data_IF_532815509228
#
_entry.id   IF_532815509228
#
_cell.length_a   1.000
_cell.length_b   1.000
_cell.length_c   1.000
_cell.angle_alpha   90.00
_cell.angle_beta   90.00
_cell.angle_gamma   90.00
#
_symmetry.space_group_name_H-M   'P 1'
#
loop_
_entity.id
_entity.type
_entity.pdbx_description
1 polymer ?
#
# COMPACT_ATOMS: atom_id res chain seq x y z
N UNK A 1 38.59 -29.21 -0.76
CA UNK A 1 38.27 -29.47 0.82
C UNK A 1 39.13 -28.77 1.60
N UNK A 2 38.29 -27.78 2.82
CA UNK A 2 39.34 -26.38 2.72
C UNK A 2 39.95 -27.50 4.23
N UNK A 3 40.76 -27.18 4.81
CA UNK A 3 42.10 -27.63 5.87
C UNK A 3 41.59 -27.79 6.81
N UNK A 4 41.16 -26.54 6.97
CA UNK A 4 40.45 -26.13 8.41
C UNK A 4 39.13 -26.72 9.14
N UNK A 5 38.57 -27.71 8.23
CA UNK A 5 37.31 -28.05 8.87
C UNK A 5 36.98 -29.46 9.75
N UNK A 6 36.69 -30.02 10.28
CA UNK A 6 35.98 -31.68 10.24
C UNK A 6 34.41 -31.54 9.67
N UNK A 7 34.50 -32.38 8.72
CA UNK A 7 33.41 -32.80 8.14
C UNK A 7 32.95 -33.91 8.97
N UNK A 8 31.48 -33.42 9.52
CA UNK A 8 30.36 -34.88 10.09
C UNK A 8 29.69 -35.01 9.03
N UNK A 9 29.26 -36.11 8.82
CA UNK A 9 28.11 -36.52 7.96
C UNK A 9 26.86 -36.78 9.10
N UNK A 10 26.16 -36.21 8.22
CA UNK A 10 24.48 -36.14 8.70
C UNK A 10 23.44 -37.60 8.94
N UNK A 11 23.47 -38.29 9.92
CA UNK A 11 22.81 -39.92 10.05
C UNK A 11 21.77 -39.65 10.15
N UNK A 12 21.37 -38.48 10.78
CA UNK A 12 19.28 -38.48 10.87
C UNK A 12 19.26 -36.94 11.51
N UNK A 13 18.10 -36.89 11.01
CA UNK A 13 17.39 -35.28 11.05
C UNK A 13 15.67 -35.62 11.38
N UNK A 14 15.90 -35.52 12.82
CA UNK A 14 14.39 -35.27 13.30
C UNK A 14 13.99 -33.58 13.89
N UNK A 15 12.39 -33.59 12.98
CA UNK A 15 12.02 -32.27 13.25
C UNK A 15 10.77 -32.34 14.47
N UNK A 16 10.51 -31.35 15.22
CA UNK A 16 9.56 -31.36 15.96
C UNK A 16 9.02 -30.05 16.57
N UNK A 17 7.73 -30.07 16.57
CA UNK A 17 7.03 -28.67 16.40
C UNK A 17 7.02 -28.87 18.19
N UNK A 18 7.83 -27.42 18.88
CA UNK A 18 7.73 -27.06 19.84
C UNK A 18 7.01 -25.81 20.22
N UNK A 19 6.12 -25.68 21.55
CA UNK A 19 5.54 -24.73 21.89
C UNK A 19 6.23 -24.29 22.78
N UNK A 20 6.40 -23.02 23.63
CA UNK A 20 6.70 -22.90 24.77
C UNK A 20 8.50 -22.96 24.77
N UNK A 21 9.40 -22.96 23.87
CA UNK A 21 10.54 -23.27 24.20
C UNK A 21 11.69 -21.90 24.19
N UNK A 22 12.21 -21.64 25.10
CA UNK A 22 13.26 -20.72 25.33
C UNK A 22 14.35 -20.38 24.21
N UNK A 23 14.17 -19.93 23.29
CA UNK A 23 15.66 -19.74 22.23
C UNK A 23 16.27 -18.66 22.38
N UNK A 24 17.50 -18.53 22.38
CA UNK A 24 18.12 -17.95 23.14
C UNK A 24 18.78 -17.62 21.84
N UNK A 25 19.11 -16.05 21.26
CA UNK A 25 19.91 -15.44 19.94
C UNK A 25 21.56 -15.28 20.22
N UNK A 26 22.72 -15.31 20.07
CA UNK A 26 23.97 -15.08 20.12
C UNK A 26 24.13 -14.28 18.53
N UNK A 27 24.87 -12.85 19.39
CA UNK A 27 25.49 -11.80 17.61
C UNK A 27 27.32 -12.16 18.26
N UNK A 28 27.58 -12.53 17.02
CA UNK A 28 28.81 -12.55 16.80
C UNK A 28 29.61 -11.36 15.82
N UNK A 29 30.02 -11.13 15.96
CA UNK A 29 31.54 -10.11 15.61
C UNK A 29 31.69 -10.51 13.74
N UNK A 30 31.49 -9.89 13.16
CA UNK A 30 31.86 -10.09 11.73
C UNK A 30 30.93 -11.28 10.90
N UNK A 31 30.71 -12.44 11.34
CA UNK A 31 29.17 -13.13 10.41
C UNK A 31 28.23 -14.37 11.21
N UNK A 32 28.14 -14.02 12.69
CA UNK A 32 27.14 -14.91 13.35
C UNK A 32 27.23 -16.06 13.63
N UNK A 33 27.90 -16.64 12.92
CA UNK A 33 28.85 -18.23 13.35
C UNK A 33 29.48 -18.12 14.56
N UNK A 34 28.87 -19.59 15.38
CA UNK A 34 29.39 -20.02 16.07
C UNK A 34 29.92 -21.50 16.32
N UNK A 35 30.36 -21.77 17.25
CA UNK A 35 30.02 -23.07 17.08
C UNK A 35 29.02 -23.84 18.53
N UNK A 36 27.97 -24.41 18.42
CA UNK A 36 27.17 -25.06 19.21
C UNK A 36 26.61 -26.37 19.09
N UNK A 37 27.52 -27.56 20.29
CA UNK A 37 26.97 -28.74 20.16
C UNK A 37 28.77 -29.65 19.12
N UNK A 38 29.62 -28.83 19.00
CA UNK A 38 30.50 -29.15 18.26
C UNK A 38 29.93 -29.15 16.25
N UNK A 39 28.90 -28.61 16.17
CA UNK A 39 28.46 -28.11 14.62
C UNK A 39 28.76 -26.68 14.57
N UNK A 40 29.28 -26.26 13.47
CA UNK A 40 29.18 -25.08 12.89
C UNK A 40 28.03 -24.40 12.87
N UNK A 41 27.54 -23.37 13.90
CA UNK A 41 25.84 -22.87 13.49
C UNK A 41 26.11 -21.49 13.26
N UNK A 42 24.89 -21.16 12.56
CA UNK A 42 25.01 -19.74 12.06
C UNK A 42 23.70 -19.09 12.62
N UNK A 43 23.46 -17.47 13.26
CA UNK A 43 22.31 -16.88 13.65
C UNK A 43 22.13 -16.41 12.79
N UNK A 44 21.13 -16.19 12.19
CA UNK A 44 20.06 -15.57 11.26
C UNK A 44 20.08 -14.10 11.79
N UNK A 45 21.07 -12.87 11.24
CA UNK A 45 20.72 -11.71 12.11
C UNK A 45 19.75 -10.52 11.46
N UNK A 46 18.85 -10.41 12.80
CA UNK A 46 17.84 -9.74 12.77
C UNK A 46 17.43 -8.71 11.57
N UNK A 47 16.38 -9.42 10.91
CA UNK A 47 16.38 -8.49 9.87
C UNK A 47 15.55 -6.96 10.09
N UNK A 48 16.36 -6.03 10.48
CA UNK A 48 16.47 -4.67 11.40
C UNK A 48 15.15 -3.71 9.82
N UNK A 49 14.85 -4.26 9.13
CA UNK A 49 13.61 -3.93 8.27
C UNK A 49 11.49 -3.62 8.70
N UNK A 50 11.97 -3.05 10.29
CA UNK A 50 10.66 -3.25 10.74
C UNK A 50 9.83 -1.86 10.84
N UNK A 51 8.87 -1.92 11.20
CA UNK A 51 7.72 -0.45 11.08
C UNK A 51 6.75 -0.63 12.72
N UNK A 52 6.44 0.00 13.11
CA UNK A 52 5.56 0.58 14.27
C UNK A 52 4.07 -0.76 13.99
N UNK A 53 3.62 -1.52 15.07
CA UNK A 53 2.24 -2.11 15.29
C UNK A 53 1.50 -1.21 14.39
N UNK A 54 1.38 -0.06 14.33
CA UNK A 54 -0.06 0.53 14.12
C UNK A 54 0.26 1.16 12.28
N UNK A 55 1.50 0.76 12.00
CA UNK A 55 1.42 1.56 10.75
C UNK A 55 0.84 0.47 9.67
N UNK A 56 -0.25 1.67 8.77
CA UNK A 56 -1.59 0.87 7.90
C UNK A 56 -0.81 1.00 6.53
N UNK A 57 -1.31 -0.56 6.43
CA UNK A 57 -0.69 -1.01 5.16
C UNK A 57 -2.20 -1.39 4.01
N UNK A 58 -1.46 -1.00 3.41
CA UNK A 58 -2.55 -1.42 2.16
C UNK A 58 -3.14 -2.36 1.44
N UNK A 59 -3.70 -2.68 2.05
CA UNK A 59 -4.84 -4.29 2.10
C UNK A 59 -5.20 -4.42 0.83
N UNK A 60 -6.11 -5.22 0.40
CA UNK A 60 -6.94 -5.72 -0.95
C UNK A 60 -8.39 -6.37 -0.80
N UNK A 61 -9.05 -5.38 -1.70
CA UNK A 61 -8.95 -3.20 -1.34
C UNK A 61 -9.14 -2.99 0.24
N UNK A 62 -8.04 -2.13 0.98
CA UNK A 62 -8.55 -1.98 2.06
C UNK A 62 -6.99 -1.31 3.05
N UNK A 63 -7.22 -1.10 4.40
CA UNK A 63 -6.45 -0.48 5.01
C UNK A 63 -5.95 -1.25 6.39
N UNK A 64 -4.93 -1.54 6.95
CA UNK A 64 -4.82 -2.54 8.05
C UNK A 64 -3.96 -1.78 9.03
N UNK A 65 -3.84 -1.59 10.11
CA UNK A 65 -2.47 -1.89 10.45
C UNK A 65 -1.69 -3.16 10.45
N UNK A 66 -0.54 -3.22 10.63
CA UNK A 66 0.60 -4.48 10.50
C UNK A 66 -0.01 -5.19 11.44
N UNK A 67 0.08 -5.75 12.86
CA UNK A 67 -0.76 -6.01 13.43
C UNK A 67 -1.59 -6.70 13.02
N UNK A 68 -2.46 -6.64 12.37
CA UNK A 68 -3.83 -6.87 12.09
C UNK A 68 -3.85 -7.93 10.65
N UNK A 69 -2.77 -7.81 9.95
CA UNK A 69 -2.35 -8.54 9.09
C UNK A 69 -2.47 -10.36 9.45
N UNK A 70 -2.57 -10.75 7.70
CA UNK A 70 -2.93 -12.16 8.10
C UNK A 70 -1.87 -13.06 7.03
N UNK A 71 -1.20 -14.16 7.27
CA UNK A 71 -1.06 -14.66 5.88
C UNK A 71 -1.59 -15.12 5.29
N UNK A 72 -1.40 -15.21 3.67
CA UNK A 72 -2.23 -15.29 2.99
C UNK A 72 -3.41 -14.01 1.94
N UNK A 73 -3.32 -13.13 3.26
CA UNK A 73 -3.70 -11.38 2.93
C UNK A 73 -2.65 -10.90 1.25
N UNK A 74 -3.63 -9.83 0.91
CA UNK A 74 -2.57 -9.01 0.15
C UNK A 74 -2.53 -8.15 -0.12
N UNK A 75 -1.10 -7.65 0.40
CA UNK A 75 -0.95 -5.95 0.01
C UNK A 75 -0.18 -5.42 -1.03
N UNK A 76 -0.20 -4.19 -0.76
CA UNK A 76 0.39 -3.31 -2.32
C UNK A 76 1.55 -3.45 -2.53
N UNK A 77 2.52 -3.69 -3.55
CA UNK A 77 3.90 -3.40 -3.77
C UNK A 77 4.41 -2.13 -4.47
N UNK A 78 5.80 -2.06 -4.83
CA UNK A 78 5.84 -1.01 -5.29
C UNK A 78 5.73 -1.58 -6.89
N UNK A 79 5.41 -2.07 -7.20
CA UNK A 79 5.01 -2.71 -8.65
C UNK A 79 3.75 -2.03 -9.25
N UNK A 80 2.77 -1.73 -8.36
CA UNK A 80 1.78 -1.14 -8.34
C UNK A 80 0.82 -2.66 -8.14
N UNK A 81 1.06 -3.80 -8.25
CA UNK A 81 0.51 -5.16 -8.61
C UNK A 81 -0.21 -5.15 -6.79
N UNK A 82 -1.10 -5.96 -6.28
CA UNK A 82 -1.50 -6.22 -4.95
C UNK A 82 -0.87 -8.14 -4.56
N UNK A 83 0.01 -8.54 -3.80
CA UNK A 83 0.21 -9.97 -3.51
C UNK A 83 0.27 -10.44 -2.44
N UNK A 84 0.60 -11.68 -1.92
CA UNK A 84 0.57 -12.06 -0.87
C UNK A 84 1.27 -12.09 0.20
N UNK A 85 0.96 -12.25 1.52
CA UNK A 85 1.99 -12.12 2.35
C UNK A 85 2.20 -13.37 3.04
N UNK A 86 3.35 -13.65 2.78
CA UNK A 86 3.90 -15.51 3.25
C UNK A 86 4.18 -15.80 4.40
N UNK A 87 4.45 -14.54 5.12
CA UNK A 87 5.19 -14.52 6.44
C UNK A 87 4.93 -13.40 7.31
N UNK A 88 4.66 -13.55 8.78
CA UNK A 88 4.42 -12.12 9.40
C UNK A 88 5.91 -12.15 10.92
N UNK A 89 6.48 -11.06 10.59
CA UNK A 89 7.58 -11.11 12.09
C UNK A 89 6.71 -10.35 13.09
N UNK A 90 7.81 -10.52 14.32
CA UNK A 90 7.42 -9.59 15.57
C UNK A 90 8.34 -9.64 16.40
N UNK A 91 8.80 -8.59 16.79
CA UNK A 91 9.99 -8.52 17.15
C UNK A 91 10.19 -7.37 18.55
N UNK A 92 11.17 -7.39 19.34
CA UNK A 92 11.24 -6.52 20.11
C UNK A 92 13.06 -5.84 19.70
N UNK A 93 12.70 -4.36 19.75
CA UNK A 93 13.76 -3.83 19.24
C UNK A 93 14.09 -1.90 20.12
N UNK A 94 15.57 -2.47 20.66
CA UNK A 94 16.22 -1.55 21.50
C UNK A 94 17.29 -0.95 20.30
N UNK A 95 16.91 0.60 19.90
CA UNK A 95 18.05 1.28 18.96
C UNK A 95 17.10 2.57 18.40
N UNK A 96 17.43 3.62 17.33
CA UNK A 96 16.77 4.42 16.63
C UNK A 96 15.50 4.27 16.20
N UNK A 97 14.70 4.54 16.20
CA UNK A 97 13.49 5.12 15.47
C UNK A 97 13.75 6.02 14.74
N UNK A 98 12.84 6.32 13.55
CA UNK A 98 12.70 7.36 12.54
C UNK A 98 11.19 7.33 12.55
N UNK A 99 10.62 8.68 12.79
CA UNK A 99 9.49 9.59 12.49
C UNK A 99 9.55 10.19 11.12
N UNK A 100 8.76 9.71 10.37
CA UNK A 100 9.17 10.14 9.00
C UNK A 100 7.76 10.70 8.43
N UNK A 101 7.51 12.24 8.14
CA UNK A 101 5.96 12.63 7.95
C UNK A 101 6.39 13.13 6.34
N UNK A 102 5.34 12.56 5.47
CA UNK A 102 4.90 13.01 4.60
C UNK A 102 4.41 13.88 4.17
N UNK A 103 4.14 14.67 3.15
CA UNK A 103 2.91 15.72 2.60
C UNK A 103 2.11 14.83 2.38
N UNK A 104 0.56 14.95 2.48
CA UNK A 104 -0.78 14.20 1.97
C UNK A 104 -0.61 13.24 2.74
N UNK A 105 -0.19 12.93 4.26
CA UNK A 105 -0.73 11.87 5.12
C UNK A 105 -1.20 12.25 6.00
N UNK A 106 -1.95 11.52 6.31
CA UNK A 106 -2.20 12.15 7.94
C UNK A 106 -1.62 11.66 9.68
N UNK A 107 -1.20 10.36 8.76
CA UNK A 107 0.12 9.77 10.15
C UNK A 107 1.70 10.07 9.44
N UNK A 108 2.57 10.59 10.43
CA UNK A 108 4.21 9.48 10.76
C UNK A 108 4.20 8.30 10.13
N UNK A 109 5.19 7.82 9.21
CA UNK A 109 5.97 6.72 8.87
C UNK A 109 7.38 6.43 10.51
N UNK A 110 6.56 5.57 11.24
CA UNK A 110 7.75 5.35 11.90
C UNK A 110 8.28 3.65 11.83
N UNK A 111 9.54 3.57 11.63
CA UNK A 111 10.70 2.54 11.31
C UNK A 111 12.26 3.06 11.78
N UNK A 112 12.50 1.46 11.88
CA UNK A 112 13.90 1.22 12.36
C UNK A 112 14.76 1.85 11.60
N UNK A 113 16.31 2.36 12.36
CA UNK A 113 16.87 2.54 11.31
C UNK A 113 17.29 2.04 9.73
N UNK A 114 17.65 0.73 9.65
CA UNK A 114 17.75 -0.10 8.85
C UNK A 114 16.65 -0.13 7.52
N UNK A 115 15.47 0.25 7.81
CA UNK A 115 14.32 0.36 7.29
C UNK A 115 14.69 0.71 5.78
N UNK A 116 14.37 0.66 4.55
CA UNK A 116 14.96 0.48 3.26
C UNK A 116 13.76 1.61 2.83
N UNK A 117 13.44 2.71 2.34
CA UNK A 117 12.10 3.37 1.80
C UNK A 117 12.41 4.09 -0.02
N UNK A 118 11.62 3.40 -0.29
CA UNK A 118 11.88 4.09 -1.77
C UNK A 118 11.77 5.40 -2.24
N UNK A 119 12.54 6.19 -2.37
CA UNK A 119 12.79 7.36 -2.51
C UNK A 119 13.52 7.84 -3.77
N UNK A 120 13.51 9.16 -4.04
CA UNK A 120 13.73 10.22 -4.32
C UNK A 120 14.61 11.36 -4.00
N UNK A 121 15.64 11.83 -3.97
CA UNK A 121 16.52 12.63 -3.59
C UNK A 121 16.53 13.78 -4.31
N UNK A 122 16.36 14.47 -3.53
CA UNK A 122 16.17 16.11 -3.89
C UNK A 122 17.28 17.00 -4.71
N UNK A 123 17.82 17.65 -5.28
CA UNK A 123 19.19 18.19 -5.85
C UNK A 123 19.19 19.57 -4.54
N UNK A 124 19.99 19.58 -3.75
CA UNK A 124 20.31 21.19 -3.03
C UNK A 124 20.24 22.43 -3.87
N UNK A 125 19.05 23.42 -3.25
CA UNK A 125 19.11 24.27 -4.39
C UNK A 125 19.75 25.48 -3.60
N UNK A 126 20.84 26.17 -4.13
CA UNK A 126 21.53 27.47 -3.86
C UNK A 126 20.36 28.72 -3.29
N UNK A 127 19.54 28.44 -3.79
CA UNK A 127 18.00 29.50 -4.03
C UNK A 127 17.50 29.24 -2.79
N UNK A 128 16.81 30.21 -1.74
CA UNK A 128 15.07 29.92 -1.27
C UNK A 128 14.17 29.97 -2.63
N UNK A 129 14.48 28.81 -2.95
CA UNK A 129 13.38 28.11 -4.04
C UNK A 129 12.74 27.09 -3.43
N UNK A 130 11.56 27.41 -3.09
CA UNK A 130 11.00 26.34 -2.61
C UNK A 130 9.85 25.92 -3.68
N UNK A 131 10.13 26.27 -5.34
CA UNK A 131 9.51 25.11 -6.00
C UNK A 131 9.85 23.89 -6.39
N UNK A 132 8.72 23.10 -6.45
CA UNK A 132 8.93 21.49 -7.02
C UNK A 132 10.49 21.70 -7.64
N UNK A 133 11.61 21.11 -7.63
CA UNK A 133 12.57 20.85 -8.06
C UNK A 133 11.96 19.63 -9.39
N UNK A 134 12.65 19.90 -10.57
CA UNK A 134 12.39 18.27 -11.73
C UNK A 134 13.50 17.35 -11.00
N UNK A 135 12.30 16.34 -10.63
CA UNK A 135 13.28 14.81 -10.45
C UNK A 135 14.38 14.73 -11.39
N UNK A 136 15.93 14.52 -10.74
CA UNK A 136 16.80 14.54 -11.56
C UNK A 136 17.88 12.75 -11.22
N UNK A 137 17.55 12.99 -9.95
CA UNK A 137 18.19 11.72 -9.48
C UNK A 137 17.01 10.78 -9.75
N UNK A 138 17.89 8.98 -9.44
CA UNK A 138 16.91 7.93 -10.04
C UNK A 138 16.05 7.61 -8.67
N UNK A 139 14.75 6.57 -9.04
CA UNK A 139 14.26 5.98 -7.70
C UNK A 139 15.60 4.94 -7.25
N UNK A 140 15.58 5.05 -5.76
CA UNK A 140 16.31 4.00 -5.23
C UNK A 140 15.71 3.70 -3.83
N UNK A 141 16.40 2.71 -3.75
CA UNK A 141 15.99 2.29 -1.74
C UNK A 141 16.95 2.98 -0.58
N UNK A 142 16.29 3.90 -0.34
CA UNK A 142 17.55 4.90 1.00
C UNK A 142 16.99 4.75 2.64
N UNK A 143 18.12 4.51 2.85
CA UNK A 143 18.17 4.23 4.79
C UNK A 143 17.40 5.68 4.97
N UNK A 144 16.53 5.82 6.15
CA UNK A 144 16.00 6.80 7.21
C UNK A 144 17.11 7.80 7.10
N UNK A 145 18.21 7.38 7.52
CA UNK A 145 19.29 8.55 7.79
C UNK A 145 19.66 9.20 7.07
N UNK A 146 19.43 8.46 5.51
CA UNK A 146 20.14 8.79 4.64
C UNK A 146 19.33 10.33 3.28
N UNK A 147 17.58 10.32 4.29
CA UNK A 147 16.41 11.42 3.85
C UNK A 147 16.36 12.32 4.88
N UNK A 148 16.05 13.35 3.89
CA UNK A 148 16.28 14.59 4.56
C UNK A 148 14.72 15.37 3.95
N UNK A 149 14.30 16.46 4.87
CA UNK A 149 13.13 17.16 4.47
C UNK A 149 13.44 17.83 2.95
N UNK A 150 12.03 17.63 2.54
CA UNK A 150 12.18 18.19 0.72
C UNK A 150 12.59 17.33 -0.31
N UNK A 151 13.24 15.54 -0.02
CA UNK A 151 13.24 15.04 -0.62
C UNK A 151 11.82 14.07 -0.80
N UNK A 152 11.91 12.81 -1.51
CA UNK A 152 10.38 12.47 -2.30
C UNK A 152 10.27 11.46 -1.85
N UNK A 153 9.41 10.76 -1.03
CA UNK A 153 8.84 9.38 -0.79
C UNK A 153 7.94 8.79 -1.89
N UNK A 154 7.90 7.50 -2.38
CA UNK A 154 6.94 6.82 -3.13
C UNK A 154 6.02 6.40 -2.89
N UNK A 155 4.38 6.52 -2.96
CA UNK A 155 3.19 6.12 -3.17
C UNK A 155 3.06 4.98 -4.55
N UNK A 156 3.09 3.79 -4.89
CA UNK A 156 2.98 3.33 -6.02
C UNK A 156 0.99 3.72 -6.63
N UNK A 157 0.89 3.65 -7.75
CA UNK A 157 -0.12 3.28 -8.46
C UNK A 157 -0.74 2.49 -8.92
N UNK A 158 -1.57 1.69 -8.49
CA UNK A 158 -2.27 0.87 -8.41
C UNK A 158 -2.90 0.22 -10.13
N UNK A 159 -1.96 -1.06 -10.92
CA UNK A 159 -2.64 -1.02 -11.96
C UNK A 159 -3.27 -1.50 -12.76
N UNK A 160 -4.66 -2.46 -12.17
CA UNK A 160 -5.37 -3.75 -11.62
C UNK A 160 -6.63 -2.55 -12.30
N UNK A 161 -7.20 -3.56 -13.56
CA UNK A 161 -8.15 -3.03 -13.46
C UNK A 161 -9.56 -4.09 -14.11
N UNK A 162 -10.43 -3.87 -13.30
CA UNK A 162 -12.04 -4.72 -13.15
C UNK A 162 -12.89 -4.28 -14.51
N UNK A 163 -13.14 -5.36 -15.33
CA UNK A 163 -14.15 -5.03 -16.27
C UNK A 163 -15.72 -5.86 -15.90
N UNK A 164 -16.09 -5.75 -14.68
CA UNK A 164 -17.27 -6.18 -14.65
C UNK A 164 -18.11 -6.05 -14.99
N UNK A 165 -19.54 -6.73 -16.12
CA UNK A 165 -20.11 -6.14 -16.69
C UNK A 165 -21.39 -6.68 -15.62
N UNK A 166 -21.94 -7.34 -15.15
CA UNK A 166 -22.81 -7.38 -14.09
C UNK A 166 -22.99 -7.75 -13.00
N UNK A 167 -23.40 -7.24 -11.64
CA UNK A 167 -22.83 -7.51 -10.33
C UNK A 167 -24.45 -8.31 -10.24
N UNK A 168 -24.30 -9.23 -9.61
CA UNK A 168 -24.70 -10.31 -9.10
C UNK A 168 -25.46 -10.22 -7.50
N UNK A 169 -26.70 -9.96 -7.43
CA UNK A 169 -27.17 -10.30 -5.90
C UNK A 169 -27.98 -11.66 -6.03
N UNK A 170 -27.95 -12.49 -4.92
CA UNK A 170 -28.29 -13.67 -4.70
C UNK A 170 -29.13 -13.58 -3.31
N UNK A 171 -30.46 -13.99 -2.90
CA UNK A 171 -30.97 -14.20 -1.48
C UNK A 171 -31.86 -15.02 -1.24
N UNK A 172 -32.42 -15.05 -0.45
CA UNK A 172 -33.14 -16.50 0.15
C UNK A 172 -34.68 -15.65 0.47
N UNK A 173 -35.80 -15.94 -0.52
CA UNK A 173 -37.10 -15.79 -0.10
C UNK A 173 -37.90 -16.62 0.13
N UNK A 174 -39.02 -15.99 0.69
CA UNK A 174 -40.62 -16.82 1.40
C UNK A 174 -40.62 -18.32 -0.40
N UNK A 175 -40.73 -17.47 -1.20
CA UNK A 175 -40.40 -18.16 -2.71
C UNK A 175 -39.39 -19.23 -3.41
N UNK A 176 -38.33 -19.15 -2.43
CA UNK A 176 -37.23 -19.60 -2.69
C UNK A 176 -36.10 -18.52 -2.92
N UNK A 177 -34.79 -19.18 -3.75
CA UNK A 177 -33.79 -17.97 -3.70
C UNK A 177 -34.27 -17.69 -4.83
N UNK A 178 -33.58 -15.86 -4.70
CA UNK A 178 -34.30 -14.92 -5.70
C UNK A 178 -32.48 -14.55 -6.46
N UNK A 179 -32.16 -13.99 -7.80
CA UNK A 179 -31.32 -13.75 -7.99
C UNK A 179 -31.42 -12.71 -9.30
N UNK A 180 -31.01 -11.25 -8.82
CA UNK A 180 -30.75 -10.21 -9.90
C UNK A 180 -29.62 -9.79 -10.10
N UNK A 181 -29.52 -9.44 -11.59
CA UNK A 181 -28.13 -8.67 -11.98
C UNK A 181 -28.46 -7.11 -12.28
N UNK A 182 -27.54 -6.25 -11.69
CA UNK A 182 -27.67 -4.87 -11.99
C UNK A 182 -26.64 -4.98 -13.32
N UNK A 183 -26.44 -4.32 -14.14
CA UNK A 183 -25.43 -3.62 -15.28
C UNK A 183 -24.80 -2.70 -14.41
N UNK A 184 -23.39 -2.82 -14.41
CA UNK A 184 -22.23 -1.90 -14.03
C UNK A 184 -22.16 -0.59 -14.55
N UNK A 185 -23.01 0.15 -15.40
CA UNK A 185 -22.62 1.06 -15.62
C UNK A 185 -21.87 2.88 -15.31
N UNK A 186 -21.51 3.25 -15.85
CA UNK A 186 -21.27 4.72 -14.66
C UNK A 186 -22.15 5.66 -14.10
N UNK A 187 -23.56 5.50 -14.85
CA UNK A 187 -24.38 5.81 -14.05
C UNK A 187 -24.73 5.10 -12.81
N UNK A 188 -24.40 4.34 -12.57
CA UNK A 188 -24.61 3.01 -11.86
C UNK A 188 -22.80 3.35 -10.56
N UNK A 189 -21.97 3.73 -10.88
CA UNK A 189 -20.89 4.54 -10.02
C UNK A 189 -21.31 5.73 -9.25
N UNK A 190 -22.11 6.73 -10.06
CA UNK A 190 -22.48 7.73 -9.56
C UNK A 190 -23.65 7.75 -8.20
N UNK A 191 -24.35 6.47 -8.41
CA UNK A 191 -25.43 6.18 -7.36
C UNK A 191 -24.51 5.84 -5.93
N UNK A 192 -23.63 4.94 -6.45
CA UNK A 192 -22.92 4.42 -5.59
C UNK A 192 -22.02 5.36 -4.58
N UNK A 193 -21.70 6.62 -5.21
CA UNK A 193 -21.00 7.66 -4.74
C UNK A 193 -22.24 8.50 -4.00
N UNK A 194 -23.53 8.65 -4.19
CA UNK A 194 -24.31 9.14 -3.42
C UNK A 194 -24.59 8.39 -2.29
N UNK A 195 -24.55 6.63 -2.02
CA UNK A 195 -24.52 6.35 -1.29
C UNK A 195 -23.26 6.39 -0.32
N UNK A 196 -22.52 6.75 -0.79
CA UNK A 196 -21.28 6.88 0.29
C UNK A 196 -21.25 8.24 0.71
N UNK A 197 -21.64 9.20 0.30
CA UNK A 197 -21.85 10.30 0.82
C UNK A 197 -22.99 10.11 1.65
N UNK A 198 -24.56 10.34 1.52
CA UNK A 198 -25.52 10.90 1.60
C UNK A 198 -26.11 9.44 2.25
N UNK A 199 -26.09 8.21 2.42
CA UNK A 199 -26.68 6.83 2.58
C UNK A 199 -26.47 6.41 3.13
N UNK A 200 -27.95 5.66 3.79
CA UNK A 200 -27.84 4.73 4.62
C UNK A 200 -28.65 3.71 4.74
N UNK A 201 -28.23 2.70 5.35
CA UNK A 201 -29.56 1.24 4.81
C UNK A 201 -30.18 0.69 6.34
N UNK A 202 -31.52 1.08 6.33
CA UNK A 202 -32.15 0.04 6.90
C UNK A 202 -32.82 -1.32 6.95
N UNK A 203 -31.83 -2.04 7.91
CA UNK A 203 -32.27 -3.28 7.59
C UNK A 203 -33.35 -4.20 8.03
N UNK A 204 -33.90 -3.40 9.16
CA UNK A 204 -35.11 -3.91 9.94
C UNK A 204 -36.32 -3.99 8.87
N UNK A 205 -36.44 -2.35 8.18
CA UNK A 205 -37.34 -2.11 7.22
C UNK A 205 -36.89 -2.16 5.47
N UNK A 206 -36.05 -3.18 5.54
CA UNK A 206 -35.12 -3.51 4.24
C UNK A 206 -35.19 -2.07 2.72
N UNK A 207 -35.02 -1.11 3.67
CA UNK A 207 -34.92 0.27 3.01
C UNK A 207 -33.77 0.80 2.81
N UNK A 208 -33.65 1.52 1.67
CA UNK A 208 -32.18 2.42 1.64
C UNK A 208 -33.08 3.60 1.77
N UNK A 209 -31.93 4.65 2.10
CA UNK A 209 -32.38 5.88 2.04
C UNK A 209 -30.77 6.68 1.81
N UNK A 210 -31.18 8.10 0.44
CA UNK A 210 -30.33 8.81 0.27
C UNK A 210 -30.90 10.28 0.86
N UNK A 211 -30.22 11.09 2.19
CA UNK A 211 -30.65 11.81 3.04
C UNK A 211 -29.81 13.37 1.85
N UNK A 212 -30.94 14.26 1.59
CA UNK A 212 -30.45 15.58 0.46
C UNK A 212 -30.54 16.80 1.29
N UNK A 213 -30.01 18.07 0.92
CA UNK A 213 -30.56 19.67 1.60
C UNK A 213 -31.73 19.78 0.51
N UNK A 214 -32.94 20.75 1.30
CA UNK A 214 -34.07 21.03 0.82
C UNK A 214 -33.95 21.89 -0.75
N UNK A 215 -32.69 22.73 -0.55
CA UNK A 215 -32.28 23.22 -1.69
C UNK A 215 -31.57 22.21 -2.92
N UNK A 216 -31.24 21.22 -2.79
CA UNK A 216 -30.40 20.30 -3.42
C UNK A 216 -31.46 19.33 -4.51
N UNK A 217 -32.18 19.92 -5.06
CA UNK A 217 -33.66 18.85 -5.86
C UNK A 217 -33.02 18.44 -7.34
N UNK A 218 -32.04 19.07 -7.91
CA UNK A 218 -31.16 18.27 -9.01
C UNK A 218 -30.68 17.56 -8.48
N UNK A 219 -30.38 17.34 -7.49
CA UNK A 219 -29.32 16.02 -6.47
C UNK A 219 -30.74 14.35 -6.60
N UNK A 220 -31.49 15.09 -5.56
CA UNK A 220 -32.67 14.39 -5.61
C UNK A 220 -33.53 13.98 -6.65
N UNK A 221 -33.84 14.23 -7.71
CA UNK A 221 -34.29 13.81 -9.01
C UNK A 221 -33.52 12.91 -9.55
N UNK A 222 -31.84 12.90 -9.57
CA UNK A 222 -31.23 12.46 -10.37
C UNK A 222 -31.27 10.90 -9.26
N UNK A 223 -30.81 11.38 -8.24
CA UNK A 223 -30.91 9.83 -7.21
C UNK A 223 -31.99 9.07 -7.77
N UNK A 224 -33.41 9.58 -7.22
CA UNK A 224 -34.80 8.86 -7.52
C UNK A 224 -34.51 8.03 -8.88
N UNK A 225 -34.42 9.02 -10.69
CA UNK A 225 -33.98 8.38 -11.65
C UNK A 225 -33.04 7.11 -11.79
N UNK A 226 -32.06 7.37 -11.42
CA UNK A 226 -30.71 6.31 -10.62
C UNK A 226 -31.67 5.00 -10.12
N UNK A 227 -31.67 5.08 -8.94
CA UNK A 227 -32.93 4.15 -8.15
C UNK A 227 -33.62 3.79 -8.94
N UNK A 228 -35.03 3.91 -9.70
CA UNK A 228 -35.68 3.71 -10.66
C UNK A 228 -35.35 2.86 -11.68
N UNK A 229 -34.06 3.49 -12.57
CA UNK A 229 -33.57 2.73 -13.59
C UNK A 229 -32.54 1.39 -12.96
N UNK A 230 -32.29 1.07 -11.80
CA UNK A 230 -31.51 -0.12 -11.68
C UNK A 230 -31.95 -0.93 -10.90
N UNK A 231 -33.10 0.00 -9.79
CA UNK A 231 -33.86 -1.07 -9.15
C UNK A 231 -35.66 -1.60 -9.49
N UNK A 232 -35.96 -1.11 -10.48
CA UNK A 232 -37.12 -1.28 -11.34
C UNK A 232 -38.40 -0.41 -10.41
N UNK A 233 -38.28 0.40 -9.49
CA UNK A 233 -39.56 0.17 -8.41
C UNK A 233 -38.89 1.91 -8.24
N UNK A 234 -40.22 2.43 -8.02
CA UNK A 234 -40.20 4.25 -8.00
C UNK A 234 -39.64 4.44 -6.27
N UNK A 235 -38.90 5.53 -5.81
CA UNK A 235 -38.43 5.49 -4.85
C UNK A 235 -39.51 6.45 -4.65
N UNK A 236 -39.61 6.38 -3.06
CA UNK A 236 -40.44 7.70 -2.29
C UNK A 236 -39.45 9.29 -1.61
N UNK A 237 -40.26 10.44 -2.20
CA UNK A 237 -39.10 11.39 -1.44
C UNK A 237 -40.01 11.93 -0.42
N UNK A 238 -39.64 12.48 0.63
CA UNK A 238 -40.74 13.06 1.86
C UNK A 238 -39.53 14.11 2.33
N UNK A 239 -40.20 15.22 2.57
CA UNK A 239 -39.34 16.42 3.67
C UNK A 239 -39.64 16.15 4.42
N UNK A 240 -38.19 16.41 5.13
CA UNK A 240 -38.46 15.91 6.86
C UNK A 240 -38.00 17.08 7.55
N UNK A 241 -38.00 17.07 8.74
CA UNK A 241 -37.88 18.64 9.63
C UNK A 241 -36.24 19.15 9.42
N UNK A 242 -35.80 20.44 9.86
CA UNK A 242 -34.72 20.86 9.39
C UNK A 242 -33.85 20.82 7.81
N UNK A 243 -34.74 21.32 6.63
CA UNK A 243 -34.80 21.39 5.72
C UNK A 243 -33.75 20.36 4.74
N UNK A 244 -34.05 18.98 5.49
CA UNK A 244 -33.75 17.58 4.33
C UNK A 244 -34.69 17.15 3.63
N UNK A 245 -34.31 16.23 2.87
CA UNK A 245 -35.50 16.00 1.73
C UNK A 245 -34.55 14.35 1.46
N UNK A 246 -35.40 13.27 2.14
CA UNK A 246 -35.41 11.81 2.48
C UNK A 246 -35.53 11.21 1.45
N UNK A 247 -34.96 10.52 0.38
CA UNK A 247 -35.11 10.03 -0.82
C UNK A 247 -34.80 8.22 -0.49
N UNK A 248 -36.21 7.53 -0.41
CA UNK A 248 -36.39 6.41 0.56
C UNK A 248 -36.47 5.10 -1.49
N UNK A 249 -36.12 3.85 -0.78
CA UNK A 249 -36.41 2.72 -1.51
C UNK A 249 -36.64 1.77 -0.55
N UNK A 250 -37.79 1.13 -0.51
CA UNK A 250 -38.05 0.12 0.01
C UNK A 250 -37.97 -1.58 -0.76
N UNK A 251 -36.46 -2.27 -0.97
CA UNK A 251 -36.49 -3.08 -1.56
C UNK A 251 -35.82 -3.83 -1.76
N UNK A 252 -35.68 -5.46 -1.13
CA UNK A 252 -34.47 -6.43 -0.12
C UNK A 252 -33.40 -6.09 -1.14
N UNK A 253 -33.51 -6.37 -2.17
CA UNK A 253 -32.20 -6.38 -3.63
C UNK A 253 -31.46 -5.22 -3.54
N UNK A 254 -32.07 -4.15 -3.46
CA UNK A 254 -31.54 -2.87 -3.04
C UNK A 254 -30.98 -2.61 -1.70
N UNK A 255 -31.45 -2.97 -0.86
CA UNK A 255 -30.69 -3.51 0.37
C UNK A 255 -29.29 -3.85 0.53
N UNK A 256 -29.66 -5.25 0.13
CA UNK A 256 -28.37 -6.01 -0.02
C UNK A 256 -27.54 -5.61 -0.64
N UNK A 257 -27.55 -5.06 -1.71
CA UNK A 257 -26.45 -4.45 -2.72
C UNK A 257 -25.70 -3.54 -2.23
N UNK A 258 -26.89 -2.28 -1.97
CA UNK A 258 -25.51 -1.11 -0.57
C UNK A 258 -24.97 -1.54 0.50
N UNK A 259 -25.24 -2.72 1.08
CA UNK A 259 -24.88 -3.26 2.44
C UNK A 259 -23.05 -3.40 2.32
N UNK A 260 -22.69 -4.14 0.43
CA UNK A 260 -21.56 -4.38 -0.08
C UNK A 260 -20.77 -3.10 -0.14
N UNK A 261 -21.00 -1.60 0.33
CA UNK A 261 -20.64 -0.81 0.54
C UNK A 261 -20.13 -0.65 1.99
N UNK A 262 -20.39 -1.11 3.12
CA UNK A 262 -20.50 -1.00 4.06
C UNK A 262 -21.62 -0.07 5.23
N UNK A 263 -21.73 -0.38 6.27
CA UNK A 263 -23.07 0.45 7.22
C UNK A 263 -22.49 1.42 8.09
N UNK A 264 -23.29 2.75 7.99
CA UNK A 264 -22.57 3.41 9.39
C UNK A 264 -21.04 3.99 8.25
N UNK A 265 -22.12 5.54 8.70
CA UNK A 265 -20.41 6.59 7.92
C UNK A 265 -19.22 5.87 7.93
N UNK A 266 -18.80 5.61 9.35
CA UNK A 266 -17.76 4.94 9.69
C UNK A 266 -16.92 3.97 9.01
N UNK A 267 -17.61 3.25 8.54
CA UNK A 267 -17.24 1.77 8.07
C UNK A 267 -17.73 1.32 6.70
N UNK A 268 -18.15 2.38 5.84
CA UNK A 268 -18.32 2.78 4.44
C UNK A 268 -17.35 2.53 3.75
N UNK A 269 -16.97 1.60 2.52
CA UNK A 269 -15.96 0.62 2.18
C UNK A 269 -16.51 0.91 0.57
N UNK A 270 -15.31 0.86 -0.59
CA UNK A 270 -15.42 0.17 -1.73
C UNK A 270 -14.89 -1.23 -1.89
N UNK A 271 -15.72 -2.17 -2.30
CA UNK A 271 -15.88 -3.59 -2.93
C UNK A 271 -14.38 -3.38 -4.10
N UNK A 272 -14.08 -4.81 -4.48
CA UNK A 272 -13.06 -4.91 -5.27
C UNK A 272 -13.55 -4.56 -6.74
N UNK A 273 -14.55 -5.14 -7.20
CA UNK A 273 -15.07 -4.54 -8.27
C UNK A 273 -15.31 -3.20 -8.96
N UNK A 274 -15.71 -2.60 -7.54
CA UNK A 274 -16.01 -0.26 -7.44
C UNK A 274 -14.11 -0.54 -7.55
N UNK A 275 -13.28 -0.37 -6.70
CA UNK A 275 -12.12 -0.23 -6.52
C UNK A 275 -11.39 -0.15 -7.78
N UNK A 276 -11.51 -0.87 -8.26
CA UNK A 276 -10.51 -1.22 -9.29
C UNK A 276 -11.31 -0.94 -10.98
N UNK A 277 -12.36 -0.36 -10.49
CA UNK A 277 -13.52 -0.13 -12.04
C UNK A 277 -12.69 0.65 -13.01
N UNK A 278 -12.96 0.84 -14.44
CA UNK A 278 -12.44 1.70 -15.31
C UNK A 278 -12.93 3.36 -14.74
N UNK A 279 -11.46 3.44 -15.77
CA UNK A 279 -11.24 5.44 -15.36
C UNK A 279 -12.44 6.10 -15.56
N UNK A 280 -13.67 5.46 -16.60
CA UNK A 280 -15.01 6.54 -16.46
C UNK A 280 -16.19 5.88 -15.00
N UNK A 281 -16.11 4.96 -15.20
CA UNK A 281 -16.15 4.73 -13.60
C UNK A 281 -16.45 5.06 -12.36
N UNK A 282 -15.00 5.27 -12.22
CA UNK A 282 -14.19 5.79 -10.91
C UNK A 282 -14.43 7.44 -11.04
N UNK A 283 -14.60 8.02 -12.06
CA UNK A 283 -14.89 9.34 -12.33
C UNK A 283 -16.47 9.52 -11.98
N UNK A 284 -17.45 8.61 -12.12
CA UNK A 284 -18.78 9.12 -11.68
C UNK A 284 -18.84 8.65 -9.98
N UNK A 285 -17.95 7.51 -9.74
CA UNK A 285 -17.99 7.56 -8.70
C UNK A 285 -17.58 8.53 -7.34
N UNK A 286 -16.59 9.29 -7.92
CA UNK A 286 -15.96 10.51 -7.63
C UNK A 286 -16.88 11.77 -7.32
N UNK A 287 -17.49 11.94 -8.47
CA UNK A 287 -18.97 13.07 -9.13
C UNK A 287 -19.95 12.62 -8.11
N UNK A 288 -20.65 11.91 -7.55
CA UNK A 288 -21.49 11.10 -6.72
C UNK A 288 -21.36 11.65 -5.84
N UNK A 289 -19.77 11.33 -4.97
CA UNK A 289 -19.55 11.73 -3.76
C UNK A 289 -19.02 13.09 -3.67
N UNK A 290 -18.85 13.58 -4.79
CA UNK A 290 -18.04 15.08 -4.42
C UNK A 290 -19.71 15.51 -4.25
N UNK A 291 -20.90 15.28 -5.10
CA UNK A 291 -22.07 16.25 -4.74
C UNK A 291 -22.16 15.92 -3.73
N UNK A 292 -22.16 14.80 -2.65
CA UNK A 292 -22.71 15.05 -1.58
C UNK A 292 -22.24 15.81 -0.36
N UNK A 293 -21.10 14.65 -0.48
CA UNK A 293 -20.42 15.43 0.77
C UNK A 293 -19.05 15.82 -0.05
N UNK A 294 -18.93 16.48 -0.99
CA UNK A 294 -17.49 17.79 -1.63
C UNK A 294 -18.21 19.07 -1.22
N UNK A 295 -16.83 19.95 -1.19
CA UNK A 295 -17.08 21.30 -1.16
C UNK A 295 -15.76 22.10 -1.89
N UNK A 296 -15.86 23.20 -2.59
CA UNK A 296 -14.93 24.10 -3.04
C UNK A 296 -14.80 24.70 -1.68
N UNK A 297 -13.58 25.10 -1.68
CA UNK A 297 -12.95 25.58 -0.66
C UNK A 297 -12.25 26.74 -1.20
N UNK A 298 -12.57 27.82 -0.50
CA UNK A 298 -12.10 29.31 -1.26
C UNK A 298 -11.28 30.05 0.19
N UNK A 299 -10.33 30.15 -0.09
CA UNK A 299 -9.15 31.09 1.39
C UNK A 299 -8.15 32.38 0.39
N UNK A 300 -7.97 33.20 0.76
CA UNK A 300 -7.67 33.95 0.14
C UNK A 300 -6.52 33.81 -0.65
N UNK A 301 -5.61 32.94 -0.84
CA UNK A 301 -4.48 32.59 -1.52
C UNK A 301 -4.50 31.13 -2.33
N UNK A 302 -6.07 30.37 -1.90
CA UNK A 302 -5.93 28.99 -2.49
C UNK A 302 -7.58 28.55 -2.67
N UNK A 303 -7.66 27.92 -3.82
CA UNK A 303 -9.39 27.62 -4.26
C UNK A 303 -8.82 26.21 -4.52
N UNK A 304 -9.69 25.16 -3.88
CA UNK A 304 -9.21 23.47 -3.93
C UNK A 304 -10.66 22.74 -3.50
N UNK A 305 -10.48 22.32 -3.73
CA UNK A 305 -11.54 20.45 -4.08
C UNK A 305 -11.76 20.19 -2.84
N UNK A 306 -12.31 20.05 -1.47
CA UNK A 306 -12.78 19.51 -0.40
C UNK A 306 -13.51 18.04 -0.60
N UNK A 307 -13.23 16.59 -0.05
CA UNK A 307 -14.31 15.46 0.13
C UNK A 307 -13.99 15.38 1.88
N UNK A 308 -15.06 15.03 2.08
CA UNK A 308 -14.88 14.66 4.12
C UNK A 308 -16.10 13.36 3.81
N UNK A 309 -15.01 12.38 5.22
CA UNK A 309 -15.72 11.45 4.92
C UNK A 309 -15.11 10.50 6.69
N UNK A 310 -16.16 10.27 7.45
CA UNK A 310 -15.66 9.61 8.67
C UNK A 310 -14.99 8.42 8.57
N UNK A 311 -14.90 7.51 7.56
CA UNK A 311 -14.44 6.15 7.09
C UNK A 311 -13.42 6.81 6.70
N UNK A 312 -12.41 5.72 7.70
CA UNK A 312 -10.48 6.32 7.52
C UNK A 312 -10.62 5.34 5.74
N UNK A 313 -10.80 4.16 5.61
CA UNK A 313 -10.67 2.88 4.75
C UNK A 313 -11.82 3.84 3.67
N UNK A 314 -11.81 4.18 3.23
CA UNK A 314 -12.93 5.03 2.35
C UNK A 314 -12.06 5.82 2.20
N UNK A 315 -11.72 7.20 3.22
CA UNK A 315 -10.56 7.72 2.45
C UNK A 315 -9.18 7.37 1.86
N UNK A 316 -8.99 6.61 2.40
CA UNK A 316 -7.24 5.64 1.57
C UNK A 316 -7.61 5.53 0.49
N UNK A 317 -8.77 5.01 0.34
CA UNK A 317 -9.46 4.13 -0.78
C UNK A 317 -10.03 5.40 -1.78
N UNK A 318 -10.60 6.37 -1.72
CA UNK A 318 -10.62 7.19 -2.82
C UNK A 318 -9.30 8.10 -2.82
N UNK A 319 -7.98 8.58 -2.22
CA UNK A 319 -6.82 8.77 -2.51
C UNK A 319 -6.38 7.85 -3.36
N UNK A 320 -6.64 6.47 -3.37
CA UNK A 320 -6.15 6.08 -4.39
C UNK A 320 -6.78 6.11 -5.60
N UNK A 321 -8.33 6.23 -5.54
CA UNK A 321 -9.06 6.15 -6.97
C UNK A 321 -8.42 7.52 -7.70
N UNK A 322 -8.64 8.87 -6.44
CA UNK A 322 -7.90 10.13 -7.12
C UNK A 322 -6.72 9.54 -8.04
N UNK A 323 -5.53 9.21 -7.46
CA UNK A 323 -4.53 8.67 -7.73
C UNK A 323 -4.29 8.13 -9.37
N UNK A 324 -5.29 7.13 -9.49
CA UNK A 324 -5.65 6.10 -10.53
C UNK A 324 -6.32 7.09 -11.97
N UNK A 325 -7.15 8.14 -11.47
CA UNK A 325 -7.59 9.20 -12.49
C UNK A 325 -6.40 10.32 -12.96
N UNK A 326 -5.62 9.91 -12.12
CA UNK A 326 -4.21 10.73 -12.52
C UNK A 326 -4.58 12.24 -11.73
N UNK A 327 -4.84 12.06 -10.53
CA UNK A 327 -5.25 13.60 -9.25
C UNK A 327 -4.63 12.97 -8.70
N UNK A 328 -3.60 14.10 -7.84
CA UNK A 328 -3.06 13.92 -6.17
C UNK A 328 -4.06 14.69 -5.50
N UNK A 329 -4.33 13.85 -4.17
CA UNK A 329 -5.13 14.31 -2.71
C UNK A 329 -4.18 14.19 -2.12
N UNK A 330 -4.33 15.34 -1.00
CA UNK A 330 -3.82 15.24 0.27
C UNK A 330 -4.90 14.96 1.23
N UNK A 331 -4.79 13.98 2.06
CA UNK A 331 -5.97 13.26 3.25
C UNK A 331 -5.25 14.06 4.68
N UNK A 332 -5.99 14.72 5.49
CA UNK A 332 -6.13 15.57 6.16
C UNK A 332 -6.76 15.08 7.36
N UNK A 333 -6.18 14.66 8.62
CA UNK A 333 -7.55 13.99 9.94
C UNK A 333 -7.56 15.17 10.70
N UNK A 334 -8.74 15.22 11.10
CA UNK A 334 -9.60 16.59 12.08
C UNK A 334 -10.19 15.25 13.04
N UNK A 335 -9.09 15.61 14.53
CA UNK A 335 -9.97 15.25 15.75
C UNK A 335 -10.74 15.79 15.99
N UNK A 336 -12.05 16.09 16.76
CA UNK A 336 -12.74 16.63 17.60
C UNK A 336 -13.11 16.01 19.05
N UNK A 337 -13.15 16.52 20.23
CA UNK A 337 -13.90 16.35 21.04
C UNK A 337 -15.37 15.24 20.58
N UNK A 338 -15.72 14.23 21.57
CA UNK A 338 -16.83 13.59 21.16
C UNK A 338 -17.32 13.38 19.87
N UNK A 339 -16.51 13.64 18.95
CA UNK A 339 -16.78 13.22 17.63
C UNK A 339 -16.03 12.46 17.06
N UNK A 340 -16.18 11.46 15.70
CA UNK A 340 -15.37 10.21 15.30
C UNK A 340 -14.22 11.29 14.20
N UNK A 341 -13.32 11.05 14.46
CA UNK A 341 -11.98 11.33 13.42
C UNK A 341 -13.21 11.95 11.96
N UNK A 342 -12.71 13.07 11.29
CA UNK A 342 -12.95 12.95 9.82
C UNK A 342 -12.26 13.25 8.71
N UNK A 343 -11.72 12.80 8.01
CA UNK A 343 -10.81 12.58 6.98
C UNK A 343 -11.00 13.52 5.94
N UNK A 344 -10.37 14.38 5.55
CA UNK A 344 -10.66 15.56 4.58
C UNK A 344 -9.61 15.03 3.42
N UNK A 345 -10.18 15.11 2.20
CA UNK A 345 -9.61 14.91 0.51
C UNK A 345 -9.34 16.24 0.39
N UNK A 346 -8.19 16.82 0.36
CA UNK A 346 -7.80 18.00 -0.17
C UNK A 346 -7.15 17.97 -1.96
N UNK A 347 -7.83 18.41 -2.77
CA UNK A 347 -7.27 18.31 -3.92
C UNK A 347 -7.21 19.83 -4.31
N UNK A 348 -5.87 19.61 -4.38
CA UNK A 348 -5.40 21.50 -4.71
C UNK A 348 -4.79 21.79 -6.34
N UNK A 349 -4.14 23.33 -6.80
CA UNK A 349 -3.34 23.49 -7.98
C UNK A 349 -4.01 22.86 -9.16
N UNK A 350 -3.32 22.46 -9.62
CA UNK A 350 -3.82 21.87 -11.13
C UNK A 350 -4.67 20.59 -11.10
N UNK A 351 -4.35 19.52 -10.31
CA UNK A 351 -5.11 18.23 -10.10
C UNK A 351 -6.46 19.06 -9.72
N UNK A 352 -6.86 19.68 -9.16
CA UNK A 352 -8.49 20.47 -8.78
C UNK A 352 -8.57 20.39 -10.20
N UNK A 353 -8.16 21.48 -10.93
CA UNK A 353 -9.13 21.87 -12.17
C UNK A 353 -8.88 20.62 -12.86
N UNK A 354 -8.20 19.57 -13.06
CA UNK A 354 -7.86 18.57 -13.91
C UNK A 354 -9.43 17.34 -13.45
N UNK A 355 -9.39 17.39 -11.90
CA UNK A 355 -10.48 16.58 -11.18
C UNK A 355 -11.91 17.14 -11.62
N UNK A 356 -12.35 18.95 -11.80
CA UNK A 356 -13.39 19.74 -11.88
C UNK A 356 -13.54 19.19 -13.40
N UNK A 357 -12.71 19.23 -14.54
CA UNK A 357 -12.95 18.75 -15.90
C UNK A 357 -13.30 17.57 -15.99
N UNK A 358 -12.92 16.61 -15.03
CA UNK A 358 -13.26 15.41 -15.50
C UNK A 358 -14.88 15.12 -15.09
N UNK A 359 -15.27 15.71 -13.48
CA UNK A 359 -16.64 15.50 -13.40
C UNK A 359 -17.57 16.74 -14.29
N UNK A 360 -17.14 17.47 -14.68
CA UNK A 360 -17.97 18.28 -15.78
C UNK A 360 -18.51 19.37 -14.62
N UNK A 361 -17.87 19.92 -13.76
CA UNK A 361 -18.11 20.95 -12.68
C UNK A 361 -17.39 21.87 -12.54
N UNK A 362 -18.19 23.19 -12.43
CA UNK A 362 -17.45 24.80 -12.64
C UNK A 362 -16.03 24.80 -11.62
N UNK A 363 -15.35 25.27 -12.14
CA UNK A 363 -14.20 25.50 -11.40
C UNK A 363 -13.07 26.32 -11.74
N UNK A 364 -13.75 27.62 -11.95
CA UNK A 364 -12.64 28.86 -12.31
C UNK A 364 -11.47 29.06 -11.75
N UNK A 365 -10.32 28.16 -11.79
CA UNK A 365 -8.91 28.44 -10.66
C UNK A 365 -8.00 28.59 -11.78
N UNK A 366 -6.98 29.67 -11.44
CA UNK A 366 -5.85 29.53 -12.57
C UNK A 366 -4.03 29.51 -11.26
N UNK A 367 -3.93 28.24 -10.77
CA UNK A 367 -3.01 28.23 -9.83
C UNK A 367 -1.64 28.87 -10.34
N UNK A 368 -0.80 29.13 -9.59
CA UNK A 368 0.28 29.24 -9.88
C UNK A 368 0.80 28.17 -9.79
N UNK A 369 2.06 28.23 -10.39
CA UNK A 369 3.57 27.61 -10.56
C UNK A 369 3.63 26.72 -9.64
N UNK A 370 3.27 27.43 -7.99
CA UNK A 370 4.00 27.33 -7.13
C UNK A 370 2.74 26.32 -6.04
N UNK A 371 2.09 26.15 -6.15
CA UNK A 371 0.60 25.39 -5.57
C UNK A 371 0.60 24.04 -5.47
N UNK A 372 1.56 23.79 -7.17
CA UNK A 372 1.62 21.88 -6.95
C UNK A 372 2.41 22.02 -5.66
N UNK A 373 2.03 21.00 -4.74
CA UNK A 373 2.99 20.28 -3.75
C UNK A 373 3.03 18.68 -4.08
N UNK A 374 3.12 18.23 -4.82
CA UNK A 374 2.97 16.74 -4.98
C UNK A 374 3.64 16.55 -7.15
N UNK A 375 4.29 15.62 -7.00
CA UNK A 375 4.94 15.60 -8.55
C UNK A 375 3.94 14.05 -8.59
N UNK A 376 3.94 13.59 -10.09
CA UNK A 376 3.74 12.25 -10.16
C UNK A 376 3.62 11.71 -11.57
N UNK A 377 4.13 10.65 -11.65
CA UNK A 377 4.64 9.75 -13.22
C UNK A 377 3.24 8.55 -13.30
N UNK A 378 3.56 7.94 -14.31
CA UNK A 378 3.06 6.73 -14.42
C UNK A 378 2.69 5.97 -13.17
N UNK A 379 3.75 5.86 -12.70
CA UNK A 379 3.62 4.89 -11.67
C UNK A 379 3.64 4.79 -10.09
N UNK A 380 4.32 6.02 -10.14
CA UNK A 380 4.27 6.42 -8.58
C UNK A 380 3.45 7.93 -8.28
N UNK A 381 3.25 8.40 -7.40
CA UNK A 381 3.21 9.42 -6.54
C UNK A 381 4.55 10.36 -5.75
N UNK A 382 4.38 10.91 -5.96
CA UNK A 382 5.72 11.55 -5.09
C UNK A 382 6.09 12.69 -4.01
N UNK A 383 5.68 11.90 -3.35
CA UNK A 383 5.13 13.03 -1.71
C UNK A 383 6.38 13.43 -0.98
N UNK A 384 6.92 14.83 -0.97
CA UNK A 384 7.56 16.06 -0.11
C UNK A 384 7.97 14.74 1.32
N UNK A 385 8.88 14.71 2.03
CA UNK A 385 8.99 15.16 3.02
C UNK A 385 8.97 16.03 3.92
N UNK A 386 7.74 16.41 4.83
CA UNK A 386 7.90 17.45 5.63
C UNK A 386 8.68 17.80 6.92
N UNK A 387 8.81 16.59 6.89
CA UNK A 387 9.82 16.45 8.57
C UNK A 387 10.44 15.05 9.05
N UNK A 388 11.82 14.82 9.50
CA UNK A 388 12.23 13.67 9.80
C UNK A 388 12.76 13.61 11.14
N UNK A 389 12.42 12.91 12.08
CA UNK A 389 13.45 13.35 13.27
C UNK A 389 13.63 11.73 13.74
N UNK A 390 14.70 11.71 14.70
CA UNK A 390 14.87 10.08 15.42
C UNK A 390 14.97 10.29 16.95
N UNK A 391 14.19 9.21 17.47
CA UNK A 391 14.55 9.01 18.94
C UNK A 391 15.13 7.76 19.00
N UNK A 392 15.80 7.85 20.59
CA UNK A 392 15.81 5.90 20.88
C UNK A 392 14.79 5.39 21.68
N UNK A 393 14.44 4.05 21.75
CA UNK A 393 13.79 3.15 21.96
C UNK A 393 14.06 1.69 22.49
N UNK A 394 13.50 1.56 23.86
CA UNK A 394 14.04 0.12 24.31
C UNK A 394 12.89 -0.64 24.16
N UNK A 395 13.12 -1.86 23.74
CA UNK A 395 12.29 -2.75 24.15
C UNK A 395 11.17 -2.31 23.29
N UNK A 396 11.13 -1.90 21.98
CA UNK A 396 10.01 -1.18 21.34
C UNK A 396 9.55 -2.71 20.63
N UNK A 397 8.05 -2.90 20.27
CA UNK A 397 7.75 -4.19 19.46
C UNK A 397 7.75 -3.22 18.17
N UNK A 398 8.04 -3.94 17.38
CA UNK A 398 8.24 -3.60 15.90
C UNK A 398 7.82 -4.80 14.98
N UNK A 399 7.82 -4.70 13.94
CA UNK A 399 6.92 -5.50 13.08
C UNK A 399 7.09 -5.53 11.56
N UNK A 400 7.16 -6.49 10.76
CA UNK A 400 7.57 -6.35 9.14
C UNK A 400 6.47 -7.78 8.85
N UNK A 401 6.28 -8.16 7.43
CA UNK A 401 5.91 -9.14 6.83
C UNK A 401 6.65 -9.31 5.38
N UNK A 402 6.99 -10.59 4.99
CA UNK A 402 7.48 -11.05 4.01
C UNK A 402 6.20 -11.21 3.10
N UNK A 403 6.77 -10.38 1.86
CA UNK A 403 5.20 -10.86 0.32
C UNK A 403 5.96 -11.74 -0.46
N UNK A 404 5.39 -12.03 -1.51
CA UNK A 404 5.41 -12.90 -2.84
C UNK A 404 6.29 -11.75 -3.77
N UNK A 405 7.04 -12.51 -4.60
CA UNK A 405 7.88 -12.02 -5.30
C UNK A 405 8.32 -11.12 -5.07
N UNK A 406 7.81 -8.94 -4.68
CA UNK A 406 8.05 -7.92 -4.86
C UNK A 406 8.91 -7.44 -3.74
N UNK A 407 9.16 -8.30 -2.65
CA UNK A 407 9.91 -8.25 -1.49
C UNK A 407 9.65 -6.45 -1.04
N UNK A 408 7.95 -6.18 -0.96
CA UNK A 408 8.34 -4.78 -0.72
C UNK A 408 6.55 -4.68 0.05
N UNK A 409 6.43 -4.04 0.76
CA UNK A 409 4.86 -3.43 0.73
C UNK A 409 4.54 -1.54 1.13
N UNK A 410 3.32 -1.63 1.01
CA UNK A 410 3.30 0.04 0.90
C UNK A 410 2.41 0.25 2.53
N UNK A 411 3.51 0.49 3.69
CA UNK A 411 2.75 1.32 4.71
C UNK A 411 2.75 2.66 4.99
N UNK A 412 1.76 3.50 5.53
CA UNK A 412 0.92 4.58 5.58
C UNK A 412 1.36 5.61 4.15
N UNK A 413 1.05 4.42 2.72
CA UNK A 413 1.03 5.20 1.15
C UNK A 413 2.46 4.87 0.79
N UNK A 414 3.65 4.59 1.55
CA UNK A 414 4.61 4.79 1.29
C UNK A 414 5.45 3.23 1.29
N UNK A 415 6.13 2.98 0.15
CA UNK A 415 7.04 2.12 -0.37
C UNK A 415 8.04 1.97 0.72
N UNK A 416 7.70 0.35 1.15
CA UNK A 416 9.07 -0.10 1.79
C UNK A 416 9.68 -1.14 1.75
N UNK A 417 10.58 -1.65 1.95
CA UNK A 417 11.51 -2.71 1.48
C UNK A 417 11.10 -3.89 2.73
N UNK A 418 10.66 -4.74 2.69
CA UNK A 418 10.54 -6.15 4.01
C UNK A 418 11.33 -7.13 4.39
N UNK A 419 12.02 -7.56 5.18
CA UNK A 419 12.26 -8.76 5.59
C UNK A 419 11.96 -9.90 4.34
N UNK A 420 13.20 -10.69 4.18
CA UNK A 420 13.29 -11.40 2.98
C UNK A 420 13.42 -13.00 4.09
N UNK A 421 12.46 -13.97 3.78
CA UNK A 421 13.37 -15.12 4.35
C UNK A 421 14.64 -15.78 4.32
N UNK A 422 15.68 -15.04 4.02
CA UNK A 422 16.66 -15.18 3.43
C UNK A 422 17.63 -15.32 4.59
N UNK A 423 17.90 -16.34 4.80
CA UNK A 423 19.28 -16.85 5.36
C UNK A 423 20.57 -16.31 5.12
N UNK A 424 21.53 -15.14 6.00
CA UNK A 424 22.15 -14.11 5.33
C UNK A 424 23.02 -14.43 4.14
N UNK A 425 23.45 -16.26 4.01
CA UNK A 425 23.62 -16.84 2.73
C UNK A 425 22.77 -16.50 1.36
N UNK A 426 21.32 -16.97 1.86
CA UNK A 426 20.48 -16.51 0.82
C UNK A 426 20.64 -14.89 0.62
N UNK A 427 20.77 -13.90 1.47
CA UNK A 427 20.83 -12.85 0.93
C UNK A 427 21.88 -12.41 0.06
N UNK A 428 22.93 -13.21 0.54
CA UNK A 428 23.85 -13.16 -0.77
C UNK A 428 23.84 -13.47 -2.34
N UNK A 429 22.57 -14.08 -2.57
CA UNK A 429 22.19 -14.60 -3.53
C UNK A 429 21.05 -14.08 -4.15
N UNK A 430 20.64 -13.23 -3.53
CA UNK A 430 19.52 -11.84 -3.59
C UNK A 430 19.79 -10.49 -4.21
N UNK A 431 21.25 -10.21 -3.97
CA UNK A 431 21.67 -8.87 -4.43
C UNK A 431 22.14 -9.31 -6.03
N UNK A 432 21.65 -8.49 -6.54
CA UNK A 432 21.78 -8.28 -8.01
C UNK A 432 23.32 -8.24 -8.16
N UNK A 433 24.17 -9.10 -8.97
CA UNK A 433 25.73 -9.24 -8.86
C UNK A 433 25.87 -8.00 -8.72
N UNK A 434 27.70 -7.89 -8.02
CA UNK A 434 28.32 -6.85 -7.56
C UNK A 434 28.31 -6.71 -5.97
N UNK A 435 28.70 -7.52 -5.22
CA UNK A 435 29.52 -7.57 -4.33
C UNK A 435 29.55 -8.93 -3.11
N UNK A 436 30.92 -9.88 -3.07
CA UNK A 436 31.32 -10.61 -2.34
C UNK A 436 31.56 -11.72 -3.42
N UNK A 437 33.25 -11.80 -4.19
CA UNK A 437 33.87 -12.63 -3.89
C UNK A 437 35.49 -11.78 -4.20
N UNK A 438 35.50 -11.23 -2.98
CA UNK A 438 37.08 -11.46 -2.67
C UNK A 438 37.10 -10.46 -1.16
N UNK A 439 38.24 -10.91 -0.63
CA UNK A 439 38.39 -10.58 0.97
C UNK A 439 39.20 -9.27 0.79
N UNK A 440 39.84 -9.06 -0.37
CA UNK A 440 40.73 -7.46 -0.31
C UNK A 440 40.83 -6.45 -1.20
N UNK A 441 40.57 -5.45 -0.77
CA UNK A 441 40.25 -4.06 -1.08
C UNK A 441 41.37 -3.95 -2.77
N UNK A 442 42.22 -3.90 -3.30
CA UNK A 442 42.61 -4.27 -4.72
C UNK A 442 41.76 -4.49 -5.65
N UNK A 443 41.50 -5.70 -5.44
CA UNK A 443 41.15 -6.77 -6.37
C UNK A 443 39.94 -6.44 -7.40
N UNK A 444 39.29 -5.21 -6.87
CA UNK A 444 37.63 -4.71 -7.75
C UNK A 444 38.27 -4.03 -8.34
N UNK A 445 38.89 -4.43 -9.92
CA UNK A 445 39.01 -4.11 -11.04
C UNK A 445 38.99 -5.13 -12.17
N UNK A 446 37.68 -5.21 -13.07
CA UNK A 446 37.66 -6.24 -14.25
C UNK A 446 36.35 -5.78 -14.79
N UNK A 447 36.35 -5.98 -15.98
CA UNK A 447 35.02 -5.40 -16.69
C UNK A 447 34.61 -6.45 -17.48
N UNK A 448 33.36 -6.54 -18.01
CA UNK A 448 32.70 -7.82 -18.48
C UNK A 448 33.46 -8.51 -19.61
N UNK A 449 34.31 -7.67 -20.83
CA UNK A 449 34.76 -7.87 -21.50
C UNK A 449 36.02 -8.87 -21.22
N UNK A 450 36.70 -8.79 -20.23
CA UNK A 450 37.62 -9.78 -19.32
C UNK A 450 37.48 -11.16 -19.07
N UNK A 451 36.27 -11.18 -19.05
CA UNK A 451 35.61 -13.06 -18.08
C UNK A 451 35.14 -13.59 -19.42
N UNK A 452 35.44 -13.33 -20.86
CA UNK A 452 34.70 -14.23 -21.88
C UNK A 452 35.81 -14.88 -22.08
N UNK A 453 36.91 -15.76 -22.05
CA UNK A 453 37.88 -16.67 -22.54
C UNK A 453 37.90 -17.92 -21.88
N UNK A 454 37.17 -18.90 -22.89
CA UNK A 454 36.76 -20.33 -22.65
C UNK A 454 38.27 -21.44 -22.39
N UNK A 455 38.27 -21.87 -21.58
CA UNK A 455 39.53 -22.93 -21.09
C UNK A 455 39.67 -23.63 -22.38
N UNK A 456 41.47 -23.44 -23.20
CA UNK A 456 41.78 -24.12 -24.04
C UNK A 456 41.66 -25.95 -23.61
N UNK A 457 41.07 -27.14 -24.45
CA UNK A 457 40.59 -28.22 -24.16
C UNK A 457 41.84 -28.81 -25.20
N UNK A 458 43.28 -28.87 -24.95
CA UNK A 458 43.99 -30.06 -25.73
C UNK A 458 45.05 -30.79 -24.56
N UNK A 459 44.92 -31.97 -24.47
CA UNK A 459 46.48 -32.69 -24.31
C UNK A 459 46.09 -33.65 -23.16
N UNK A 460 45.45 -34.30 -21.89
CA UNK A 460 45.69 -35.13 -21.27
C UNK A 460 44.60 -35.75 -20.44
N UNK A 461 44.36 -37.35 -20.90
CA UNK A 461 43.99 -38.09 -20.27
C UNK A 461 44.85 -38.47 -19.55
N UNK A 462 44.27 -38.33 -17.84
CA UNK A 462 44.81 -39.20 -16.66
C UNK A 462 44.16 -40.33 -16.45
N UNK A 463 44.45 -41.92 -16.27
CA UNK A 463 44.38 -42.66 -15.32
C UNK A 463 44.26 -43.32 -14.17
N UNK A 464 43.57 -43.04 -13.25
CA UNK A 464 43.71 -43.43 -11.81
C UNK A 464 43.93 -44.50 -11.22
N UNK A 465 44.71 -45.04 -10.66
CA UNK A 465 44.62 -46.79 -10.48
C UNK A 465 44.57 -46.57 -9.08
N UNK A 466 43.62 -46.64 -8.05
CA UNK A 466 43.23 -47.18 -6.98
C UNK A 466 43.76 -48.61 -5.97
N UNK A 467 44.82 -48.16 -4.82
CA UNK A 467 45.11 -49.26 -4.58
C UNK A 467 44.10 -49.62 -3.53
N UNK A 468 43.28 -50.98 -3.14
CA UNK A 468 42.71 -50.90 -2.96
C UNK A 468 42.49 -51.13 -1.17
N UNK A 469 44.40 -51.85 -0.60
CA UNK A 469 44.59 -52.01 0.68
C UNK A 469 44.47 -50.70 1.32
N UNK A 470 45.48 -49.36 0.74
CA UNK A 470 45.36 -47.96 1.33
C UNK A 470 44.29 -47.40 1.16
N UNK A 471 43.27 -47.52 0.58
CA UNK A 471 42.09 -46.44 -0.08
C UNK A 471 42.83 -44.86 -0.54
N UNK A 472 43.99 -45.31 -1.31
CA UNK A 472 44.32 -43.87 -1.58
C UNK A 472 44.31 -43.90 -3.03
N UNK A 473 43.82 -42.61 -3.90
CA UNK A 473 44.62 -42.74 -5.28
C UNK A 473 45.57 -42.21 -5.62
N UNK A 474 46.56 -42.14 -6.51
CA UNK A 474 47.38 -41.73 -7.24
C UNK A 474 47.60 -41.61 -8.68
N UNK A 475 47.78 -40.41 -8.86
CA UNK A 475 47.93 -40.25 -10.57
C UNK A 475 48.98 -40.24 -11.20
N UNK A 476 48.99 -41.58 -12.34
CA UNK A 476 50.15 -42.10 -12.99
C UNK A 476 49.62 -40.92 -14.74
#
# INVERSE_FOLDING_TARGET
>A
MTEDMILSPVIDISVKTVADLEVMNLEVEEDNSFVASNQVVHNCVFCGLCVDPETEVATNPGLKPIKNIKVGERVLTHTGVYRSVSKIWRFSYTGPIYEIKAMGKPNSLLCTSDHRLLTVKRPSSKKRDKRLLRVTEPVAMVLPKDVKAGDYLLTPIPKKVIRLRNFRVKWDSSTGVKVMNLRTEPDLFRLIGYYLAEGSVGVRNRTIYLSFGSSEQELVEDARRLLRRYFGKEPHSEKLAYHVINVRLGLTFAMLFFTNFGRGAANKTLPDWVFFASKEKQVQLIKGMWLGDGCVVRQSRQKYLNITTTSKVLAYQLQTVLTRLGVVSAIHCEIRKNRLPAYRLNVFGRWAVKLARMMGIPFDHNPSKFVDKFLMNEDYVFSPIESISSSQVANREVMDITVEDDHTFVGQGIVQHNCVDACPFDALFMTNDYELSSYDKPSLKYSPEQLAIPPKTEGYTFRVKIDPEKGTATHG
#
